data_IF_399582134397
#
_entry.id   IF_399582134397
#
_cell.length_a   1.000
_cell.length_b   1.000
_cell.length_c   1.000
_cell.angle_alpha   90.00
_cell.angle_beta   90.00
_cell.angle_gamma   90.00
#
_symmetry.space_group_name_H-M   'P 1'
#
loop_
_entity.id
_entity.type
_entity.pdbx_description
1 polymer ?
#
# COMPACT_ATOMS: atom_id res chain seq x y z
N UNK A 1 -0.47 5.25 -5.54
CA UNK A 1 -1.57 4.95 -5.52
C UNK A 1 -2.16 5.03 -4.29
N UNK A 2 -1.34 4.11 -3.53
CA UNK A 2 -1.37 4.39 -1.83
C UNK A 2 -1.54 5.36 -1.25
N UNK A 3 -0.44 6.56 -1.50
CA UNK A 3 -0.39 7.54 -0.86
C UNK A 3 -1.71 9.06 -1.21
N UNK A 4 -2.48 8.62 -2.74
CA UNK A 4 -3.26 9.26 -3.14
C UNK A 4 -4.65 8.46 -2.02
N UNK A 5 -4.84 7.08 -2.04
CA UNK A 5 -5.71 6.73 -1.36
C UNK A 5 -5.83 7.05 0.39
N UNK A 6 -4.55 7.26 1.15
CA UNK A 6 -4.33 8.66 2.07
C UNK A 6 -4.44 9.42 2.37
N UNK A 7 -4.12 10.33 1.15
CA UNK A 7 -4.64 11.48 1.08
C UNK A 7 -6.48 12.19 0.89
N UNK A 8 -6.77 11.16 0.46
CA UNK A 8 -8.35 11.06 0.58
C UNK A 8 -9.18 10.87 1.80
N UNK A 9 -8.63 9.73 2.05
CA UNK A 9 -9.10 9.05 3.65
C UNK A 9 -8.59 10.70 4.86
N UNK A 10 -7.92 11.22 4.43
CA UNK A 10 -7.69 12.51 5.21
C UNK A 10 -8.39 13.58 5.33
N UNK A 11 -9.35 13.88 4.16
CA UNK A 11 -10.22 14.67 3.97
C UNK A 11 -11.22 14.70 4.53
N UNK A 12 -11.92 13.92 5.44
CA UNK A 12 -12.52 13.13 6.45
C UNK A 12 -12.10 13.00 7.78
N UNK A 13 -10.85 13.52 7.98
CA UNK A 13 -10.08 13.70 9.26
C UNK A 13 -10.25 12.44 9.89
N UNK A 14 -10.59 10.97 8.94
CA UNK A 14 -9.83 9.89 10.11
C UNK A 14 -8.37 9.53 10.36
N UNK A 15 -7.92 8.82 11.06
CA UNK A 15 -7.13 8.46 11.39
C UNK A 15 -6.08 7.48 10.42
N UNK A 16 -4.79 7.56 9.86
CA UNK A 16 -3.97 6.79 8.56
C UNK A 16 -2.62 6.46 9.65
N UNK A 17 -3.14 5.03 9.30
CA UNK A 17 -1.23 4.71 9.81
C UNK A 17 -0.61 4.19 8.55
N UNK A 18 0.74 4.30 8.44
CA UNK A 18 1.65 4.03 7.04
C UNK A 18 2.33 2.65 8.03
N UNK A 19 2.39 1.58 8.25
CA UNK A 19 3.46 0.63 8.38
C UNK A 19 4.70 0.60 7.28
N UNK A 20 5.65 1.01 7.83
CA UNK A 20 6.83 0.84 6.48
C UNK A 20 8.26 -0.01 7.24
N UNK A 21 7.83 -0.96 6.54
CA UNK A 21 8.04 -2.66 6.81
C UNK A 21 9.97 -2.44 5.93
N UNK A 22 9.58 -2.02 4.94
CA UNK A 22 10.65 -1.79 4.06
C UNK A 22 11.47 -0.44 4.43
N UNK A 23 11.54 0.70 5.09
CA UNK A 23 11.73 1.85 5.32
C UNK A 23 12.39 2.45 3.69
N UNK A 24 11.03 2.58 3.24
CA UNK A 24 11.35 3.47 1.95
C UNK A 24 10.23 4.20 2.00
N UNK A 25 9.54 4.63 3.13
CA UNK A 25 8.83 5.65 2.87
C UNK A 25 9.49 7.07 2.29
N UNK A 26 9.01 8.05 1.42
CA UNK A 26 9.07 9.47 1.29
C UNK A 26 8.61 10.31 1.73
N UNK A 27 8.36 10.67 2.47
CA UNK A 27 7.55 12.10 3.73
C UNK A 27 7.56 13.15 2.40
N UNK A 28 8.81 13.46 1.91
CA UNK A 28 8.60 14.93 1.24
C UNK A 28 7.36 14.38 -0.40
N UNK A 29 7.67 13.14 -0.83
CA UNK A 29 6.94 12.91 -1.87
C UNK A 29 5.41 12.49 -1.45
N UNK A 30 4.86 12.09 -0.20
CA UNK A 30 3.89 11.90 0.26
C UNK A 30 2.87 13.29 0.37
N UNK A 31 3.72 14.32 1.11
CA UNK A 31 3.80 15.83 0.94
C UNK A 31 2.65 16.03 -0.46
N UNK A 32 3.99 15.97 -0.90
CA UNK A 32 3.17 16.40 -2.74
C UNK A 32 2.32 15.58 -3.31
N UNK A 33 2.29 14.35 -2.78
CA UNK A 33 0.92 13.56 -3.32
C UNK A 33 -0.50 13.93 -2.42
N UNK A 34 -0.46 14.98 -1.77
CA UNK A 34 -1.73 15.56 -1.00
C UNK A 34 -1.47 14.67 0.60
N UNK A 35 -0.58 14.15 0.79
CA UNK A 35 -0.59 13.43 2.39
C UNK A 35 -0.82 14.56 3.19
N UNK A 36 -1.25 14.67 4.48
CA UNK A 36 -1.23 15.76 5.51
C UNK A 36 -0.35 14.80 6.55
N UNK A 37 0.74 15.60 6.67
CA UNK A 37 1.54 14.30 7.74
C UNK A 37 1.29 15.09 9.30
N UNK A 38 0.51 15.88 9.48
CA UNK A 38 0.21 15.78 11.47
C UNK A 38 -1.03 14.69 11.32
N UNK A 39 -1.70 13.98 10.32
CA UNK A 39 -2.81 13.26 10.56
C UNK A 39 -2.49 11.73 9.96
N UNK A 40 -0.84 11.83 9.57
CA UNK A 40 0.25 10.47 9.36
C UNK A 40 0.57 9.78 10.34
N UNK A 41 0.48 8.77 10.99
CA UNK A 41 1.16 7.82 11.45
C UNK A 41 1.69 7.07 10.81
N UNK A 42 3.18 6.87 11.08
CA UNK A 42 3.79 6.16 10.43
C UNK A 42 4.65 5.31 11.71
N UNK A 43 4.86 3.77 11.22
CA UNK A 43 5.26 3.29 12.48
C UNK A 43 6.07 2.47 11.55
N UNK A 44 7.49 2.19 12.25
CA UNK A 44 8.83 1.85 11.69
C UNK A 44 8.93 0.44 12.46
N UNK A 45 8.86 -0.88 12.03
CA UNK A 45 8.92 -2.12 12.77
C UNK A 45 10.06 -2.78 12.83
N UNK A 46 10.96 -3.05 13.98
CA UNK A 46 12.27 -3.54 13.77
C UNK A 46 12.28 -5.02 13.23
N UNK A 47 11.44 -5.46 13.73
CA UNK A 47 11.24 -7.20 12.97
C UNK A 47 9.45 -7.57 12.19
N UNK A 48 9.60 -8.14 11.68
CA UNK A 48 8.53 -8.83 10.96
C UNK A 48 7.39 -9.53 11.96
N UNK A 49 7.83 -9.93 12.94
CA UNK A 49 6.91 -10.23 14.62
C UNK A 49 5.82 -9.05 15.29
N UNK A 50 7.21 -7.95 15.55
CA UNK A 50 6.74 -6.77 15.58
C UNK A 50 6.16 -5.95 14.90
N UNK A 51 6.02 -6.46 13.39
CA UNK A 51 5.06 -5.57 12.74
C UNK A 51 3.82 -5.85 12.45
N UNK A 52 3.66 -7.60 12.71
CA UNK A 52 2.37 -7.92 12.98
C UNK A 52 1.89 -7.79 14.38
N UNK A 53 2.51 -7.76 15.20
CA UNK A 53 1.85 -6.94 16.53
C UNK A 53 1.61 -5.73 16.55
N UNK A 54 1.94 -4.89 15.49
CA UNK A 54 1.68 -3.42 15.40
C UNK A 54 -0.23 -3.57 14.73
N UNK A 55 0.45 -4.69 13.83
CA UNK A 55 -0.85 -4.68 13.15
C UNK A 55 -2.74 -4.92 14.06
N UNK A 56 -2.38 -6.01 14.42
CA UNK A 56 -2.76 -6.66 15.81
C UNK A 56 -3.66 -5.50 16.43
N UNK A 57 -2.59 -4.64 17.27
CA UNK A 57 -2.89 -4.16 17.90
C UNK A 57 -4.00 -2.68 17.15
N UNK A 58 -3.61 -2.29 16.02
CA UNK A 58 -4.10 -0.97 15.32
C UNK A 58 -5.49 -1.11 15.46
N UNK A 59 -5.93 -2.43 14.34
CA UNK A 59 -6.99 -3.45 14.49
C UNK A 59 -7.87 -3.94 15.47
N UNK A 60 -7.06 -4.21 16.14
CA UNK A 60 -7.99 -4.44 17.85
C UNK A 60 -8.13 -3.00 18.41
N UNK A 61 -7.82 -2.58 18.52
CA UNK A 61 -7.94 -1.12 19.34
C UNK A 61 -8.78 -0.28 18.13
N UNK A 62 -9.40 -0.68 17.10
CA UNK A 62 -9.91 0.45 15.90
C UNK A 62 -9.41 1.54 15.70
N UNK A 63 -7.75 1.85 15.90
CA UNK A 63 -7.29 2.96 15.99
C UNK A 63 -6.81 3.93 15.19
N UNK A 64 -7.40 2.85 13.74
CA UNK A 64 -7.43 3.77 12.62
C UNK A 64 -8.42 3.48 11.36
N UNK A 65 -8.45 4.30 11.04
CA UNK A 65 -9.43 3.78 9.89
C UNK A 65 -8.54 3.19 8.59
N UNK A 66 -8.02 3.46 7.96
CA UNK A 66 -6.77 3.26 6.93
C UNK A 66 -5.70 2.78 7.46
N UNK A 67 -5.38 1.89 7.38
CA UNK A 67 -4.04 0.80 7.63
C UNK A 67 -3.16 0.35 6.26
N UNK A 68 -2.03 1.07 6.27
CA UNK A 68 -1.13 0.85 4.41
C UNK A 68 -0.17 0.21 5.44
N UNK A 69 0.39 -0.83 4.47
CA UNK A 69 1.73 -2.20 5.22
C UNK A 69 2.74 -1.82 3.75
N UNK A 70 3.52 -0.81 3.77
CA UNK A 70 4.75 -1.28 2.82
C UNK A 70 6.01 -1.39 3.24
N UNK A 71 6.45 -2.82 2.80
CA UNK A 71 6.14 -3.81 1.97
C UNK A 71 5.32 -5.15 2.83
N UNK A 72 5.19 -5.91 2.08
CA UNK A 72 4.59 -7.28 2.56
C UNK A 72 5.85 -8.11 2.78
N UNK A 73 6.98 -7.73 1.83
CA UNK A 73 8.05 -8.76 1.45
C UNK A 73 8.68 -9.23 2.75
N UNK A 74 9.01 -8.59 3.90
CA UNK A 74 9.58 -9.43 5.07
C UNK A 74 8.62 -10.00 6.38
N UNK A 75 7.45 -9.78 5.89
CA UNK A 75 5.96 -10.15 6.79
C UNK A 75 5.85 -11.69 5.58
N UNK A 76 6.12 -11.77 4.87
CA UNK A 76 5.77 -12.80 4.00
C UNK A 76 6.93 -13.74 4.27
N UNK A 77 8.14 -13.30 3.83
CA UNK A 77 9.26 -14.48 4.16
C UNK A 77 9.47 -15.18 5.34
N UNK A 78 8.89 -14.27 6.62
CA UNK A 78 9.14 -15.13 7.72
C UNK A 78 8.03 -15.81 8.05
N UNK A 79 7.32 -16.53 7.36
CA UNK A 79 5.39 -17.06 7.49
C UNK A 79 4.57 -15.82 8.29
N UNK A 80 5.43 -14.70 9.12
CA UNK A 80 4.95 -14.40 10.37
C UNK A 80 3.25 -13.37 9.80
N UNK A 81 3.41 -12.90 8.58
CA UNK A 81 2.26 -12.59 8.45
C UNK A 81 0.76 -13.65 8.02
N UNK A 82 1.43 -14.64 7.44
CA UNK A 82 0.67 -16.05 7.13
C UNK A 82 -0.01 -16.25 7.90
N UNK A 83 0.78 -16.35 8.98
CA UNK A 83 0.55 -17.65 10.88
C UNK A 83 -0.66 -16.39 11.36
N UNK A 84 -0.28 -15.29 11.46
CA UNK A 84 -1.22 -14.01 11.93
C UNK A 84 -2.45 -14.32 11.18
N UNK A 85 -2.27 -13.95 9.68
CA UNK A 85 -3.79 -13.93 8.80
C UNK A 85 -4.96 -14.07 9.61
N UNK A 86 -5.52 -15.42 9.92
CA UNK A 86 -6.61 -15.91 10.48
C UNK A 86 -6.76 -15.14 11.54
N UNK A 87 -6.42 -14.68 12.61
CA UNK A 87 -6.30 -14.09 13.80
C UNK A 87 -6.95 -12.34 13.50
N UNK A 88 -6.02 -11.54 12.86
CA UNK A 88 -6.17 -10.49 12.13
C UNK A 88 -7.65 -9.77 11.25
N UNK A 89 -8.17 -11.05 10.62
CA UNK A 89 -8.82 -11.24 9.80
C UNK A 89 -10.41 -11.12 10.56
N UNK A 90 -10.52 -11.59 11.62
CA UNK A 90 -11.61 -12.42 12.61
C UNK A 90 -11.64 -10.68 13.90
N UNK A 91 -10.44 -9.83 13.75
CA UNK A 91 -10.63 -8.28 14.34
C UNK A 91 -11.04 -7.27 13.47
N UNK A 92 -10.32 -7.21 12.16
CA UNK A 92 -10.47 -6.46 10.97
C UNK A 92 -11.84 -6.33 10.69
N UNK A 93 -12.74 -7.56 10.47
CA UNK A 93 -13.96 -7.58 10.20
C UNK A 93 -14.70 -6.98 11.09
N UNK A 94 -14.69 -6.68 12.20
CA UNK A 94 -15.28 -6.15 13.35
C UNK A 94 -14.66 -4.77 13.62
N UNK A 95 -13.39 -4.17 12.86
CA UNK A 95 -12.70 -2.93 13.01
C UNK A 95 -13.20 -1.66 12.76
N UNK A 96 -13.91 -1.74 11.57
CA UNK A 96 -14.23 -0.77 10.87
C UNK A 96 -13.20 -0.29 9.86
N UNK A 97 -11.86 -0.78 10.09
CA UNK A 97 -10.35 -0.28 9.46
C UNK A 97 -10.71 -1.08 8.08
N UNK A 98 -9.51 -0.35 7.06
CA UNK A 98 -8.93 -1.16 6.10
C UNK A 98 -7.67 -0.99 6.05
N UNK A 99 -7.34 -2.40 5.52
CA UNK A 99 -5.87 -3.09 5.36
C UNK A 99 -5.52 -3.29 4.24
N UNK A 100 -4.57 -2.60 4.17
CA UNK A 100 -3.76 -2.25 2.23
C UNK A 100 -2.47 -2.64 2.58
N UNK A 101 -2.23 -3.95 1.95
CA UNK A 101 -1.08 -4.93 1.76
C UNK A 101 -0.63 -3.97 0.12
N UNK A 102 0.84 -3.94 0.38
CA UNK A 102 1.82 -3.22 -0.55
C UNK A 102 2.76 -4.39 -0.90
N UNK A 103 3.04 -5.00 -2.26
CA UNK A 103 3.84 -6.13 -2.78
C UNK A 103 4.32 -5.68 -3.78
N UNK A 104 5.60 -6.10 -4.33
CA UNK A 104 5.95 -6.13 -5.46
C UNK A 104 5.64 -6.83 -6.28
N UNK A 105 5.79 -6.71 -7.71
CA UNK A 105 5.24 -7.75 -8.65
C UNK A 105 6.37 -9.06 -8.65
N UNK A 106 7.50 -8.75 -8.73
CA UNK A 106 8.54 -9.86 -8.83
C UNK A 106 8.09 -10.86 -8.00
N UNK A 107 7.45 -10.75 -6.67
CA UNK A 107 7.61 -11.23 -5.40
C UNK A 107 6.47 -12.17 -5.84
N UNK A 108 5.91 -12.95 -6.41
CA UNK A 108 4.69 -13.84 -7.37
C UNK A 108 4.83 -14.11 -5.93
N UNK A 109 3.45 -13.88 -5.30
CA UNK A 109 3.28 -15.36 -4.01
C UNK A 109 3.31 -16.39 -4.32
N UNK A 110 3.75 -17.36 -3.53
CA UNK A 110 3.64 -18.67 -3.78
C UNK A 110 2.24 -19.02 -3.67
N UNK A 111 2.08 -19.52 -4.70
CA UNK A 111 0.51 -20.16 -4.94
C UNK A 111 -0.47 -20.64 -3.47
N UNK A 112 0.20 -20.85 -2.84
CA UNK A 112 -0.17 -21.09 -1.21
C UNK A 112 -0.35 -19.93 -0.13
N UNK A 113 -0.17 -19.18 -0.81
CA UNK A 113 0.33 -17.44 -0.03
C UNK A 113 -1.72 -16.91 0.37
N UNK A 114 -1.59 -16.84 2.01
CA UNK A 114 -3.01 -17.06 2.34
C UNK A 114 -3.51 -15.80 2.13
N UNK A 115 -2.29 -14.47 1.57
CA UNK A 115 -2.78 -13.54 1.59
C UNK A 115 -3.43 -12.92 0.81
N UNK A 116 -3.35 -13.53 -1.15
CA UNK A 116 -4.28 -12.76 -1.96
C UNK A 116 -5.50 -14.30 -2.02
N UNK A 117 -5.36 -14.49 -1.26
CA UNK A 117 -6.89 -15.64 -1.04
C UNK A 117 -7.74 -15.24 0.25
N UNK A 118 -7.27 -14.13 1.26
CA UNK A 118 -7.85 -13.55 1.67
C UNK A 118 -8.15 -12.05 1.38
N UNK A 119 -7.16 -11.77 0.42
CA UNK A 119 -7.67 -10.46 -0.10
C UNK A 119 -9.20 -10.13 -0.59
N UNK A 120 -10.27 -8.95 -0.08
CA UNK A 120 -11.34 -9.21 -0.77
C UNK A 120 -10.73 -8.23 -2.05
N UNK A 121 -10.14 -7.64 -2.27
CA UNK A 121 -9.86 -6.39 -3.41
C UNK A 121 -8.61 -6.68 -3.66
N UNK A 122 -8.01 -7.00 -5.18
CA UNK A 122 -6.53 -7.38 -5.73
C UNK A 122 -6.60 -6.40 -6.51
N UNK A 123 -5.49 -5.35 -6.47
CA UNK A 123 -5.33 -4.32 -7.75
C UNK A 123 -3.58 -4.62 -8.18
N UNK A 124 -3.71 -4.98 -10.13
CA UNK A 124 -2.25 -4.98 -9.78
C UNK A 124 -1.83 -3.28 -10.81
N UNK A 125 -0.59 -3.20 -10.09
CA UNK A 125 -0.34 -1.69 -10.73
C UNK A 125 0.68 -1.91 -11.63
N UNK A 126 0.90 -1.99 -12.64
CA UNK A 126 1.81 -1.70 -14.33
C UNK A 126 2.13 -0.79 -14.49
N UNK A 127 3.63 -0.47 -15.09
CA UNK A 127 3.82 0.97 -15.55
C UNK A 127 4.08 0.76 -17.40
N UNK A 128 3.32 0.96 -17.94
CA UNK A 128 3.06 0.65 -19.48
C UNK A 128 3.81 1.92 -20.24
N UNK A 129 4.48 2.85 -20.08
CA UNK A 129 5.21 3.74 -20.22
C UNK A 129 5.78 5.35 -19.91
N UNK A 130 6.94 5.69 -19.74
CA UNK A 130 7.35 6.74 -20.03
C UNK A 130 6.35 8.06 -20.21
N UNK A 131 6.42 9.01 -19.91
CA UNK A 131 5.90 10.28 -20.00
C UNK A 131 6.61 11.17 -20.45
N UNK A 132 6.93 12.42 -21.60
CA UNK A 132 8.10 13.24 -21.48
C UNK A 132 8.48 13.48 -22.90
N UNK A 133 9.08 14.43 -23.34
CA UNK A 133 8.89 15.11 -24.11
C UNK A 133 10.82 15.22 -24.77
N UNK A 134 11.10 14.30 -25.70
CA UNK A 134 12.45 14.42 -25.87
C UNK A 134 13.67 13.42 -24.96
N UNK A 135 14.44 14.19 -24.51
CA UNK A 135 15.11 13.67 -23.02
C UNK A 135 14.28 13.69 -22.36
N UNK A 136 13.45 14.71 -21.98
CA UNK A 136 12.71 14.79 -20.38
C UNK A 136 11.60 13.52 -20.15
N UNK A 137 12.10 13.45 -19.10
CA UNK A 137 10.65 12.35 -18.04
C UNK A 137 10.30 13.05 -17.06
N UNK A 138 8.82 13.12 -18.02
CA UNK A 138 7.92 14.22 -17.31
C UNK A 138 7.03 13.35 -16.02
N UNK A 139 6.89 11.62 -16.23
CA UNK A 139 6.33 10.66 -15.52
C UNK A 139 6.08 9.93 -16.26
N UNK A 140 5.01 9.05 -15.75
CA UNK A 140 4.87 7.72 -16.36
C UNK A 140 3.34 7.38 -16.01
N UNK A 141 3.08 6.70 -17.33
CA UNK A 141 1.56 6.03 -17.40
C UNK A 141 1.42 4.77 -16.86
N UNK A 142 0.35 4.22 -15.71
CA UNK A 142 0.51 2.96 -15.54
C UNK A 142 -0.65 2.94 -15.55
N UNK A 143 -1.23 1.24 -15.85
CA UNK A 143 -2.29 0.65 -16.12
C UNK A 143 -2.64 -0.23 -14.61
N UNK A 144 -3.77 0.02 -13.76
CA UNK A 144 -4.36 -0.63 -12.95
C UNK A 144 -5.37 -1.63 -13.27
N UNK A 145 -5.45 -2.93 -12.83
CA UNK A 145 -6.22 -4.42 -13.40
C UNK A 145 -6.80 -4.37 -11.82
N UNK A 146 -8.08 -4.60 -12.38
CA UNK A 146 -8.74 -5.60 -10.89
C UNK A 146 -8.33 -6.92 -11.09
N UNK A 147 -7.47 -7.42 -10.44
CA UNK A 147 -7.14 -9.26 -10.03
C UNK A 147 -8.40 -9.39 -9.23
N UNK A 148 -8.71 -9.44 -8.54
CA UNK A 148 -10.02 -9.60 -7.51
C UNK A 148 -10.68 -8.75 -7.13
N UNK A 149 -11.97 -8.90 -7.00
CA UNK A 149 -13.21 -8.19 -5.79
C UNK A 149 -14.09 -8.57 -5.45
N UNK A 150 -14.23 -8.34 -4.51
CA UNK A 150 -15.69 -9.08 -3.90
C UNK A 150 -16.67 -8.12 -3.91
N UNK A 151 -18.23 -8.35 -3.45
CA UNK A 151 -18.70 -9.95 -4.17
C UNK A 151 -18.95 -9.64 -5.49
N UNK A 152 -18.12 -9.11 -6.65
CA UNK A 152 -18.32 -8.78 -7.91
C UNK A 152 -17.44 -9.57 -8.92
N UNK A 153 -17.61 -10.18 -9.69
CA UNK A 153 -16.22 -10.83 -10.67
C UNK A 153 -15.14 -9.92 -10.68
N UNK A 154 -14.05 -10.68 -11.14
CA UNK A 154 -13.01 -9.83 -11.11
C UNK A 154 -12.47 -8.88 -12.82
N UNK A 155 -12.32 -8.26 -13.38
CA UNK A 155 -12.26 -7.56 -14.32
C UNK A 155 -12.50 -6.15 -14.82
N UNK A 156 -11.83 -5.37 -15.86
CA UNK A 156 -11.74 -3.80 -16.00
C UNK A 156 -10.56 -3.67 -15.88
N UNK A 157 -9.91 -2.23 -16.17
CA UNK A 157 -8.71 -1.72 -16.08
C UNK A 157 -8.86 -0.06 -16.21
N UNK A 158 -7.63 0.26 -15.37
CA UNK A 158 -7.76 1.59 -15.83
C UNK A 158 -6.72 2.62 -16.05
N UNK A 159 -5.82 3.11 -16.66
CA UNK A 159 -4.96 3.64 -17.31
C UNK A 159 -5.13 5.45 -16.51
N UNK A 160 -3.83 5.35 -16.00
CA UNK A 160 -3.72 6.77 -14.77
C UNK A 160 -2.11 7.28 -15.64
N UNK A 161 -2.10 8.82 -15.70
CA UNK A 161 -0.93 9.24 -15.61
C UNK A 161 -0.16 9.50 -14.05
N UNK A 162 0.92 9.27 -13.99
CA UNK A 162 1.77 9.76 -12.97
C UNK A 162 2.39 10.53 -13.13
N UNK A 163 2.61 11.97 -12.55
CA UNK A 163 3.37 13.14 -13.56
C UNK A 163 4.34 13.18 -12.13
N UNK A 164 5.76 13.45 -12.27
CA UNK A 164 6.14 14.48 -11.38
C UNK A 164 6.21 15.65 -11.41
N UNK A 165 5.78 16.15 -10.60
CA UNK A 165 5.34 17.85 -9.99
C UNK A 165 7.00 18.29 -9.41
N UNK A 166 7.09 19.28 -10.17
CA UNK A 166 8.46 20.10 -10.51
C UNK A 166 9.68 19.63 -10.12
N UNK A 167 10.33 18.65 -10.62
CA UNK A 167 11.80 18.50 -11.09
C UNK A 167 12.49 17.99 -9.73
N UNK A 168 13.01 16.65 -9.63
CA UNK A 168 14.32 15.76 -9.33
C UNK A 168 15.07 15.67 -10.70
N UNK A 169 15.88 16.75 -10.53
CA UNK A 169 17.24 16.22 -11.61
C UNK A 169 18.00 15.67 -11.07
N UNK A 170 18.14 14.43 -11.21
CA UNK A 170 19.43 13.21 -11.70
C UNK A 170 19.60 13.02 -12.68
N UNK A 171 20.94 13.72 -12.51
CA UNK A 171 22.41 13.56 -13.26
C UNK A 171 22.26 12.14 -13.28
N UNK A 172 21.87 11.56 -14.54
CA UNK A 172 22.29 9.80 -14.46
C UNK A 172 24.01 10.04 -15.35
N UNK A 173 24.83 9.99 -13.97
CA UNK A 173 26.19 9.60 -14.38
C UNK A 173 25.80 7.86 -13.81
#
# INVERSE_FOLDING_TARGET
>A
LALKLIASVHQSDETVVYLDTCHTFDPDYAIRCGVKPDQLVTALPQSPAEGVEILYDLVSQRAARLIVVSSTVPLLADHTLANALPRLRRRLTKSGSALVFLTPLAETYSPLSPLPQDAETRLQVTRQAWLGHGADVEGYQIQVTILKQKPRPPGGSVRLAISFAETVQGDAT
#
